data_IF_660266964283
#
_entry.id   IF_660266964283
#
_cell.length_a   1.000
_cell.length_b   1.000
_cell.length_c   1.000
_cell.angle_alpha   90.00
_cell.angle_beta   90.00
_cell.angle_gamma   90.00
#
_symmetry.space_group_name_H-M   'P 1'
#
loop_
_entity.id
_entity.type
_entity.pdbx_description
1 polymer ?
#
# COMPACT_ATOMS: atom_id res chain seq x y z
N UNK A 1 -65.65 -14.65 -12.90
CA UNK A 1 -65.36 -13.56 -12.80
C UNK A 1 -64.64 -13.05 -11.27
N UNK A 2 -64.51 -13.95 -10.46
CA UNK A 2 -63.99 -14.36 -9.24
C UNK A 2 -62.27 -14.16 -8.82
N UNK A 3 -61.36 -14.51 -10.55
CA UNK A 3 -59.94 -14.57 -10.13
C UNK A 3 -59.40 -13.37 -10.61
N UNK A 4 -60.54 -12.73 -12.09
CA UNK A 4 -60.17 -11.60 -12.43
C UNK A 4 -60.21 -10.56 -11.34
N UNK A 5 -61.20 -10.39 -10.68
CA UNK A 5 -61.50 -9.60 -9.79
C UNK A 5 -60.21 -9.50 -8.07
N UNK A 6 -59.88 -10.78 -7.79
CA UNK A 6 -58.43 -11.22 -7.20
C UNK A 6 -56.76 -10.58 -7.94
N UNK A 7 -57.29 -10.84 -8.83
CA UNK A 7 -56.06 -10.59 -9.40
C UNK A 7 -55.90 -8.94 -9.97
N UNK A 8 -56.49 -8.21 -10.03
CA UNK A 8 -57.53 -6.78 -10.45
C UNK A 8 -57.49 -5.99 -9.17
N UNK A 9 -57.73 -6.55 -7.86
CA UNK A 9 -58.48 -5.78 -7.01
C UNK A 9 -57.57 -6.11 -5.47
N UNK A 10 -56.29 -7.04 -5.98
CA UNK A 10 -55.01 -7.54 -4.85
C UNK A 10 -54.80 -6.35 -3.78
N UNK A 11 -55.17 -7.06 -2.38
CA UNK A 11 -54.95 -5.80 -1.30
C UNK A 11 -53.39 -6.52 -1.00
N UNK A 12 -52.48 -5.61 -1.70
CA UNK A 12 -51.29 -5.82 -1.19
C UNK A 12 -50.73 -4.73 0.30
N UNK A 13 -50.44 -5.89 1.19
CA UNK A 13 -49.98 -5.31 2.18
C UNK A 13 -48.89 -4.56 2.52
N UNK A 14 -48.73 -3.45 3.02
CA UNK A 14 -48.05 -2.56 2.69
C UNK A 14 -46.56 -2.43 3.24
N UNK A 15 -46.29 -4.26 3.78
CA UNK A 15 -44.98 -4.67 3.82
C UNK A 15 -44.37 -4.93 1.98
N UNK A 16 -45.60 -5.15 1.21
CA UNK A 16 -45.06 -5.95 -0.09
C UNK A 16 -45.13 -4.70 -1.21
N UNK A 17 -45.78 -3.48 -0.60
CA UNK A 17 -44.95 -2.73 -1.38
C UNK A 17 -43.84 -2.02 -1.44
N UNK A 18 -43.22 -0.76 -2.89
CA UNK A 18 -42.32 -0.43 -2.88
C UNK A 18 -42.26 0.89 -2.02
N UNK A 19 -41.15 1.51 -2.06
CA UNK A 19 -40.71 3.38 -1.68
C UNK A 19 -41.52 3.67 -0.43
N UNK A 20 -41.79 4.73 -0.23
CA UNK A 20 -42.45 5.18 1.04
C UNK A 20 -43.54 4.47 1.42
N UNK A 21 -44.51 3.87 1.06
CA UNK A 21 -45.34 3.06 2.15
C UNK A 21 -45.06 2.18 3.02
N UNK A 22 -44.14 1.63 1.54
CA UNK A 22 -43.44 0.38 2.97
C UNK A 22 -42.58 0.81 3.99
N UNK A 23 -42.15 2.21 3.71
CA UNK A 23 -40.45 2.79 4.75
C UNK A 23 -42.04 3.40 6.04
N UNK A 24 -43.14 3.99 5.74
CA UNK A 24 -44.11 4.35 6.81
C UNK A 24 -44.55 3.13 7.61
N UNK A 25 -44.95 2.05 6.76
CA UNK A 25 -45.53 0.74 7.10
C UNK A 25 -44.08 0.72 8.50
N UNK A 26 -42.87 0.32 7.88
CA UNK A 26 -41.68 -0.55 8.46
C UNK A 26 -41.69 0.49 10.20
N UNK A 27 -41.72 1.49 9.50
CA UNK A 27 -41.37 2.94 10.82
C UNK A 27 -42.53 2.69 11.73
N UNK A 28 -44.25 2.17 11.75
CA UNK A 28 -44.71 2.11 12.43
C UNK A 28 -44.60 1.00 13.12
N UNK A 29 -44.27 -0.49 12.45
CA UNK A 29 -43.90 -1.35 13.25
C UNK A 29 -42.87 -1.69 14.12
N UNK A 30 -41.85 -0.39 13.96
CA UNK A 30 -40.59 -0.61 14.56
C UNK A 30 -41.17 0.15 16.41
N UNK A 31 -41.83 1.53 15.67
CA UNK A 31 -42.34 2.25 16.97
C UNK A 31 -43.37 1.28 17.61
N UNK A 32 -44.20 0.71 17.37
CA UNK A 32 -45.09 -0.61 18.04
C UNK A 32 -43.89 -1.54 18.97
N UNK A 33 -42.58 -1.83 17.95
CA UNK A 33 -41.87 -2.34 18.81
C UNK A 33 -40.87 -2.22 20.02
N UNK A 34 -41.16 -0.73 19.53
CA UNK A 34 -40.44 -0.19 20.51
C UNK A 34 -41.13 0.25 21.76
N UNK A 35 -42.56 0.10 22.10
CA UNK A 35 -42.90 -0.19 23.15
C UNK A 35 -43.07 -1.56 24.07
N UNK A 36 -42.81 -2.71 23.29
CA UNK A 36 -42.71 -4.04 23.74
C UNK A 36 -41.38 -3.81 24.73
N UNK A 37 -41.75 -5.16 25.91
CA UNK A 37 -40.58 -5.01 26.61
C UNK A 37 -38.97 -5.36 26.32
N UNK A 38 -38.94 -5.64 24.68
CA UNK A 38 -37.73 -6.15 24.40
C UNK A 38 -37.43 -4.37 23.66
N UNK A 39 -38.16 -3.62 23.29
CA UNK A 39 -37.58 -2.18 23.13
C UNK A 39 -37.14 -1.17 24.16
N UNK A 40 -36.80 -2.18 25.68
CA UNK A 40 -36.50 -1.10 27.01
C UNK A 40 -34.83 -1.10 26.33
N UNK A 41 -34.27 0.01 26.28
CA UNK A 41 -32.77 0.23 26.44
C UNK A 41 -32.89 0.68 27.95
N UNK A 42 -31.42 -0.26 27.89
CA UNK A 42 -30.56 -0.63 29.41
C UNK A 42 -29.71 0.82 29.47
N UNK A 43 -29.88 1.84 30.10
CA UNK A 43 -28.68 2.75 30.28
C UNK A 43 -27.31 1.95 30.94
N UNK A 44 -26.31 2.43 29.84
CA UNK A 44 -25.30 1.94 30.32
C UNK A 44 -23.80 2.92 30.13
N UNK A 45 -23.12 2.58 31.31
CA UNK A 45 -21.59 3.71 31.41
C UNK A 45 -20.89 3.96 29.90
N UNK A 46 -20.56 5.19 29.58
CA UNK A 46 -19.99 5.76 28.53
C UNK A 46 -18.92 4.85 28.04
N UNK A 47 -18.84 3.97 26.71
CA UNK A 47 -17.84 3.92 26.74
C UNK A 47 -17.78 1.81 26.59
N UNK A 48 -18.84 1.21 27.32
CA UNK A 48 -18.81 -0.37 27.87
C UNK A 48 -18.87 -1.01 26.54
N UNK A 49 -19.50 -0.50 25.25
CA UNK A 49 -20.08 -1.00 24.05
C UNK A 49 -19.62 -0.39 22.65
N UNK A 50 -18.68 0.37 23.30
CA UNK A 50 -17.85 1.16 21.57
C UNK A 50 -17.21 0.22 21.08
N UNK A 51 -16.66 -0.93 21.71
CA UNK A 51 -15.75 -2.09 21.15
C UNK A 51 -16.45 -2.93 20.36
N UNK A 52 -17.48 -3.28 21.01
CA UNK A 52 -18.46 -4.29 20.19
C UNK A 52 -19.54 -4.00 19.02
N UNK A 53 -19.58 -2.20 19.19
CA UNK A 53 -20.26 -1.64 18.34
C UNK A 53 -19.62 -1.44 17.31
N UNK A 54 -18.54 -0.87 17.37
CA UNK A 54 -17.43 -0.71 16.59
C UNK A 54 -17.15 -1.91 15.69
N UNK A 55 -16.83 -3.40 16.24
CA UNK A 55 -16.92 -4.63 15.73
C UNK A 55 -17.78 -5.27 15.22
N UNK A 56 -19.34 -4.35 15.13
CA UNK A 56 -20.11 -4.77 14.23
C UNK A 56 -20.29 -4.06 13.25
N UNK A 57 -20.08 -2.64 13.04
CA UNK A 57 -20.25 -1.61 12.27
C UNK A 57 -18.96 -1.58 11.08
N UNK A 58 -17.39 -1.99 11.45
CA UNK A 58 -16.32 -1.67 10.89
C UNK A 58 -16.46 -1.91 9.45
N UNK A 59 -16.74 -3.30 9.24
CA UNK A 59 -16.99 -3.89 8.03
C UNK A 59 -17.92 -3.81 7.15
N UNK A 60 -19.65 -3.06 7.22
CA UNK A 60 -20.29 -2.78 6.83
C UNK A 60 -19.64 -1.21 5.93
N UNK A 61 -19.47 -0.62 7.26
CA UNK A 61 -19.03 0.29 6.57
C UNK A 61 -17.81 0.93 5.89
N UNK A 62 -16.73 -0.12 5.98
CA UNK A 62 -15.47 -0.18 5.14
C UNK A 62 -16.14 -0.04 4.08
N UNK A 63 -16.97 -0.95 3.61
CA UNK A 63 -17.69 -1.50 2.12
C UNK A 63 -18.64 0.11 2.19
N UNK A 64 -19.18 0.38 2.50
CA UNK A 64 -20.18 1.92 1.78
C UNK A 64 -18.84 2.60 1.53
N UNK A 65 -17.56 2.80 2.03
CA UNK A 65 -16.66 3.65 2.00
C UNK A 65 -16.23 3.66 0.65
N UNK A 66 -15.71 2.10 0.78
CA UNK A 66 -14.92 1.72 -0.58
C UNK A 66 -15.89 2.00 -1.58
N UNK A 67 -17.10 1.26 -2.09
CA UNK A 67 -18.11 1.72 -2.60
C UNK A 67 -18.03 3.04 -3.68
N UNK A 68 -18.56 3.83 -2.64
CA UNK A 68 -18.34 5.47 -2.66
C UNK A 68 -17.26 6.19 -3.20
N UNK A 69 -16.39 5.59 -2.39
CA UNK A 69 -14.79 5.94 -3.41
C UNK A 69 -14.74 5.29 -5.14
N UNK A 70 -14.98 4.15 -5.38
CA UNK A 70 -15.40 3.69 -6.46
C UNK A 70 -16.06 4.26 -7.35
N UNK A 71 -17.36 4.76 -7.18
CA UNK A 71 -18.35 5.79 -7.44
C UNK A 71 -17.90 6.83 -8.11
N UNK A 72 -16.90 7.26 -7.05
CA UNK A 72 -16.37 8.69 -7.06
C UNK A 72 -16.05 9.50 -8.18
N UNK A 73 -16.46 9.91 -9.10
CA UNK A 73 -15.42 10.56 -10.48
C UNK A 73 -15.06 12.14 -10.24
N UNK A 74 -14.29 12.79 -10.37
CA UNK A 74 -13.69 14.53 -10.44
C UNK A 74 -14.53 15.43 -9.06
N UNK A 75 -14.59 14.49 -7.86
CA UNK A 75 -15.48 15.34 -6.75
C UNK A 75 -13.88 15.22 -5.88
N UNK A 76 -13.39 15.94 -5.28
CA UNK A 76 -12.68 16.13 -4.66
C UNK A 76 -12.45 16.57 -3.21
N UNK A 77 -13.68 16.99 -2.76
CA UNK A 77 -14.35 17.40 -1.49
C UNK A 77 -14.90 16.32 -1.18
N UNK A 78 -15.64 15.46 -1.95
CA UNK A 78 -16.50 13.71 -1.65
C UNK A 78 -14.97 12.92 -1.11
N UNK A 79 -13.96 12.95 -2.09
CA UNK A 79 -12.84 12.11 -1.85
C UNK A 79 -11.97 12.83 -0.58
N UNK A 80 -11.90 13.55 -0.09
CA UNK A 80 -11.04 14.30 1.22
C UNK A 80 -12.49 14.04 2.15
N UNK A 81 -13.81 14.47 2.07
CA UNK A 81 -14.55 13.35 3.03
C UNK A 81 -14.55 11.50 3.41
N UNK A 82 -14.52 11.13 2.28
CA UNK A 82 -14.04 9.43 2.45
C UNK A 82 -13.02 8.98 3.39
N UNK A 83 -11.57 10.28 2.62
CA UNK A 83 -10.38 10.45 3.36
C UNK A 83 -10.39 10.26 4.91
N UNK A 84 -10.96 11.21 5.24
CA UNK A 84 -11.53 11.24 6.52
C UNK A 84 -12.48 10.16 7.36
N UNK A 85 -13.10 9.61 6.76
CA UNK A 85 -14.29 8.37 7.06
C UNK A 85 -12.96 6.80 7.48
N UNK A 86 -12.04 7.01 6.51
CA UNK A 86 -10.90 6.17 6.35
C UNK A 86 -10.27 6.27 7.62
N UNK A 87 -9.82 7.59 8.28
CA UNK A 87 -9.21 8.36 9.10
C UNK A 87 -9.60 7.97 10.40
N UNK A 88 -10.79 8.34 10.48
CA UNK A 88 -11.81 7.94 11.80
C UNK A 88 -12.02 6.03 12.48
N UNK A 89 -12.34 6.14 10.83
CA UNK A 89 -12.35 4.15 11.13
C UNK A 89 -10.71 3.51 11.93
N UNK A 90 -9.56 4.05 11.23
CA UNK A 90 -8.38 3.98 11.57
C UNK A 90 -8.02 4.41 12.83
N UNK A 91 -7.99 5.67 13.45
CA UNK A 91 -8.26 5.59 14.80
C UNK A 91 -9.06 5.09 15.63
N UNK A 92 -10.44 4.64 15.50
CA UNK A 92 -10.91 3.84 16.40
C UNK A 92 -10.19 2.42 16.78
N UNK A 93 -9.84 2.08 14.83
CA UNK A 93 -9.38 0.53 14.95
C UNK A 93 -8.18 0.80 16.12
N UNK A 94 -7.08 1.89 16.18
CA UNK A 94 -5.75 1.76 16.63
C UNK A 94 -5.86 2.00 18.10
N UNK A 95 -7.21 2.90 18.61
CA UNK A 95 -7.45 3.09 20.24
C UNK A 95 -7.87 1.73 20.62
N UNK A 96 -8.76 0.72 20.12
CA UNK A 96 -8.50 -0.79 20.53
C UNK A 96 -7.76 -1.82 20.07
N UNK A 97 -6.93 -1.41 19.57
CA UNK A 97 -5.94 -2.12 19.28
C UNK A 97 -6.19 -3.42 17.89
N UNK A 98 -7.11 -3.38 17.22
CA UNK A 98 -7.06 -4.06 16.28
C UNK A 98 -7.13 -3.88 15.07
N UNK A 99 -6.13 -4.43 14.96
CA UNK A 99 -4.91 -4.48 14.01
C UNK A 99 -5.77 -5.42 12.50
N UNK A 100 -6.42 -6.33 12.85
CA UNK A 100 -7.28 -7.03 11.14
C UNK A 100 -8.20 -5.53 11.01
N UNK A 101 -8.96 -5.29 11.73
CA UNK A 101 -9.60 -4.07 11.30
C UNK A 101 -8.71 -2.54 10.47
N UNK A 102 -7.59 -2.30 10.88
CA UNK A 102 -6.33 -1.20 10.69
C UNK A 102 -5.79 -1.80 8.97
N UNK A 103 -5.79 -3.05 8.99
CA UNK A 103 -5.13 -4.15 7.57
C UNK A 103 -5.95 -4.45 6.45
N UNK A 104 -7.46 -3.94 6.78
CA UNK A 104 -8.35 -4.05 6.09
C UNK A 104 -8.24 -2.70 5.50
N UNK A 105 -8.04 -1.71 5.56
CA UNK A 105 -8.51 -0.33 5.76
C UNK A 105 -6.97 -0.21 4.92
N UNK A 106 -5.93 -0.42 5.26
CA UNK A 106 -4.80 -0.20 4.52
C UNK A 106 -4.55 -1.44 3.45
N UNK A 107 -5.74 -2.27 3.16
CA UNK A 107 -5.29 -2.91 1.61
C UNK A 107 -6.49 -2.21 0.57
N UNK A 108 -7.63 -1.33 1.44
CA UNK A 108 -9.06 -0.91 0.52
C UNK A 108 -8.20 0.53 0.63
N UNK A 109 -7.22 1.19 0.46
CA UNK A 109 -6.83 1.97 0.78
C UNK A 109 -5.51 1.97 -0.91
N UNK A 110 -4.99 0.44 -0.22
CA UNK A 110 -3.70 0.21 -1.17
C UNK A 110 -4.28 -0.10 -2.88
N UNK A 111 -5.77 -0.56 -2.80
CA UNK A 111 -6.15 -1.14 -3.82
C UNK A 111 -6.37 -0.05 -4.61
N UNK A 112 -7.40 1.30 -3.93
CA UNK A 112 -7.99 2.06 -4.85
C UNK A 112 -6.64 3.18 -5.40
N UNK A 113 -5.09 3.20 -4.92
CA UNK A 113 -4.34 3.67 -5.54
C UNK A 113 -3.79 3.14 -7.19
N UNK A 114 -4.56 2.19 -7.32
CA UNK A 114 -4.12 1.48 -8.79
C UNK A 114 -2.71 1.19 -8.87
N UNK A 115 -2.13 1.49 -8.27
CA UNK A 115 -0.75 1.42 -8.69
C UNK A 115 0.05 -0.10 -8.91
N UNK A 116 -0.90 -1.23 -7.95
CA UNK A 116 -0.33 -2.47 -7.97
C UNK A 116 -0.58 -3.28 -9.30
N UNK A 117 -1.60 -2.49 -10.21
CA UNK A 117 -2.69 -3.16 -11.76
C UNK A 117 -1.95 -2.50 -12.52
N UNK A 118 -1.02 -1.83 -12.36
CA UNK A 118 0.24 -0.97 -13.25
C UNK A 118 1.07 -1.50 -14.34
N UNK A 119 0.24 -1.71 -15.47
CA UNK A 119 1.42 -2.73 -16.59
C UNK A 119 2.84 -1.98 -16.46
N UNK A 120 2.94 -0.59 -16.23
CA UNK A 120 4.66 -0.38 -16.38
C UNK A 120 4.51 0.66 -15.97
N UNK A 121 5.74 1.46 -15.73
CA UNK A 121 6.50 2.44 -14.91
C UNK A 121 5.20 3.72 -15.25
N UNK A 122 5.36 3.57 -16.46
CA UNK A 122 4.53 4.63 -17.46
C UNK A 122 2.42 4.92 -16.85
N UNK A 123 2.19 3.81 -16.47
CA UNK A 123 0.97 3.71 -16.11
C UNK A 123 0.96 4.19 -14.64
N UNK A 124 2.05 3.69 -13.93
CA UNK A 124 2.07 3.94 -12.35
C UNK A 124 2.31 5.60 -12.34
N UNK A 125 2.95 6.17 -13.37
CA UNK A 125 3.22 7.32 -13.59
C UNK A 125 2.14 8.37 -13.61
N UNK A 126 1.02 7.78 -14.57
CA UNK A 126 -0.57 8.51 -15.23
C UNK A 126 -1.03 8.41 -13.64
N UNK A 127 -1.22 7.70 -13.43
CA UNK A 127 -2.03 7.22 -11.46
C UNK A 127 -1.63 8.36 -11.04
N UNK A 128 -0.47 8.30 -10.30
CA UNK A 128 0.24 9.29 -9.27
C UNK A 128 0.32 10.79 -9.94
N UNK A 129 0.29 11.38 -11.52
CA UNK A 129 0.35 12.48 -11.87
C UNK A 129 -0.76 12.75 -12.68
N UNK A 130 -1.72 12.18 -12.63
CA UNK A 130 -3.57 12.38 -13.29
C UNK A 130 -4.45 12.00 -12.55
N UNK A 131 -4.34 10.73 -11.46
CA UNK A 131 -5.59 10.71 -10.67
C UNK A 131 -5.76 11.21 -9.33
N UNK A 132 -6.00 12.33 -9.05
CA UNK A 132 -6.65 12.96 -8.07
C UNK A 132 -7.04 11.64 -6.67
N UNK A 133 -7.47 10.96 -6.86
CA UNK A 133 -8.09 9.78 -6.10
C UNK A 133 -7.17 8.82 -5.79
N UNK A 134 -6.54 8.55 -6.48
CA UNK A 134 -4.74 7.69 -6.26
C UNK A 134 -4.32 8.63 -5.23
N UNK A 135 -3.82 9.68 -5.52
CA UNK A 135 -3.06 10.26 -5.02
C UNK A 135 -3.26 11.05 -3.29
N UNK A 136 -4.53 10.82 -2.88
CA UNK A 136 -4.99 11.04 -1.80
C UNK A 136 -5.37 9.89 -0.98
N UNK A 137 -5.59 8.71 -1.83
CA UNK A 137 -5.69 7.26 -1.12
C UNK A 137 -4.16 6.93 -0.60
N UNK A 138 -3.47 7.22 -1.75
CA UNK A 138 -2.14 6.64 -1.37
C UNK A 138 -1.23 7.45 -0.23
N UNK A 139 -1.59 8.81 0.11
CA UNK A 139 -1.45 9.61 1.00
C UNK A 139 -1.86 9.71 2.18
N UNK A 140 -3.15 9.13 2.18
CA UNK A 140 -3.96 8.65 3.38
C UNK A 140 -3.79 7.42 3.84
N UNK A 141 -2.71 6.78 3.21
CA UNK A 141 -2.42 4.85 3.70
C UNK A 141 -0.90 5.53 3.90
N UNK A 142 -0.29 6.47 3.34
CA UNK A 142 0.93 6.58 4.34
C UNK A 142 0.50 7.43 5.48
N UNK A 143 -0.22 8.43 5.62
CA UNK A 143 -0.68 8.98 6.71
C UNK A 143 -1.19 8.24 8.05
N UNK A 144 -1.70 6.79 7.47
CA UNK A 144 -2.66 6.14 8.58
C UNK A 144 -0.71 5.45 9.08
N UNK A 145 -0.28 5.08 8.30
CA UNK A 145 0.75 4.19 8.90
C UNK A 145 1.82 4.57 9.49
N UNK A 146 2.18 6.15 9.42
CA UNK A 146 3.11 7.09 10.43
C UNK A 146 2.24 6.92 11.62
N UNK A 147 1.22 7.21 11.43
CA UNK A 147 -0.02 7.50 13.15
C UNK A 147 0.04 6.09 14.08
N UNK A 148 -0.17 5.30 13.64
CA UNK A 148 -0.65 3.98 13.70
C UNK A 148 -0.42 2.57 13.40
N UNK A 149 0.72 2.94 12.80
CA UNK A 149 1.83 1.75 12.22
C UNK A 149 2.36 0.60 13.19
N UNK A 150 2.01 1.02 14.82
CA UNK A 150 2.43 -0.18 15.72
C UNK A 150 1.35 -1.14 15.77
N UNK A 151 -0.22 -0.43 15.19
CA UNK A 151 -1.38 -1.56 15.50
C UNK A 151 -1.36 -2.65 14.11
N UNK A 152 -0.36 -2.09 12.92
CA UNK A 152 -0.36 -3.04 11.84
C UNK A 152 0.40 -3.83 11.73
N UNK A 153 0.16 -5.33 11.31
CA UNK A 153 0.82 -6.59 10.78
C UNK A 153 0.82 -6.88 9.13
N UNK A 154 -0.59 -7.27 8.43
CA UNK A 154 -0.85 -7.57 7.18
C UNK A 154 -0.37 -6.37 6.23
N UNK A 155 -0.75 -5.11 6.87
CA UNK A 155 -0.90 -4.17 6.16
C UNK A 155 1.18 -3.22 5.79
N UNK A 156 1.96 -4.23 6.51
CA UNK A 156 3.09 -3.57 5.92
C UNK A 156 3.56 -3.85 4.68
N UNK A 157 2.75 -5.21 4.58
CA UNK A 157 2.72 -6.08 3.02
C UNK A 157 2.51 -4.52 1.35
N UNK A 158 1.68 -4.25 1.67
CA UNK A 158 0.81 -3.08 1.03
C UNK A 158 1.84 -2.10 1.22
N UNK A 159 2.33 -1.75 1.94
CA UNK A 159 3.21 -0.15 2.39
C UNK A 159 4.69 -1.08 1.30
N UNK A 160 5.10 -1.75 1.76
CA UNK A 160 6.50 -2.08 1.37
C UNK A 160 6.11 -2.53 0.17
N UNK A 161 5.23 -3.08 -0.73
CA UNK A 161 4.97 -3.26 -2.29
C UNK A 161 4.65 -1.90 -3.09
N UNK A 162 4.02 -0.84 -2.08
CA UNK A 162 4.03 0.12 -2.62
C UNK A 162 4.93 0.72 -3.21
N UNK A 163 6.00 0.75 -1.96
CA UNK A 163 7.40 1.39 -2.13
C UNK A 163 8.15 1.03 -3.36
N UNK A 164 7.96 -0.57 -3.58
CA UNK A 164 9.07 -1.27 -4.27
C UNK A 164 8.36 -0.97 -5.69
N UNK A 165 7.06 -0.72 -6.29
CA UNK A 165 5.97 -0.42 -7.12
C UNK A 165 6.85 1.52 -7.16
N UNK A 166 6.77 2.09 -6.50
CA UNK A 166 7.43 3.59 -6.73
C UNK A 166 8.68 3.77 -7.02
N UNK A 167 9.91 2.36 -6.03
CA UNK A 167 11.18 2.34 -6.71
C UNK A 167 11.52 2.43 -8.36
N UNK A 168 11.08 1.32 -8.66
CA UNK A 168 10.68 0.93 -9.91
C UNK A 168 10.29 1.76 -11.19
N UNK A 169 9.82 2.52 -10.54
CA UNK A 169 8.83 3.82 -11.48
C UNK A 169 10.07 5.14 -11.58
N UNK A 170 10.94 4.87 -10.91
CA UNK A 170 11.62 6.20 -10.34
C UNK A 170 10.92 7.41 -9.51
N UNK A 171 10.22 6.89 -9.14
CA UNK A 171 9.57 8.25 -8.40
C UNK A 171 9.92 8.34 -6.70
N UNK A 172 10.91 7.57 -6.17
CA UNK A 172 10.92 7.54 -4.99
C UNK A 172 12.09 8.17 -4.93
N UNK A 173 11.96 9.29 -3.53
CA UNK A 173 12.78 10.27 -3.23
C UNK A 173 14.25 10.22 -3.34
N UNK A 174 15.04 10.97 -3.11
CA UNK A 174 16.53 10.44 -2.77
C UNK A 174 16.67 9.85 -1.60
N UNK A 175 16.45 10.52 -0.60
CA UNK A 175 16.38 10.11 0.58
C UNK A 175 16.66 8.83 0.97
N UNK A 176 15.77 7.85 -0.01
CA UNK A 176 15.77 6.52 0.31
C UNK A 176 16.46 5.76 -1.27
N UNK A 177 16.74 5.99 -2.33
CA UNK A 177 17.56 5.89 -3.30
C UNK A 177 19.05 5.94 -3.35
N UNK A 178 19.37 6.52 -2.01
CA UNK A 178 20.49 6.87 -1.72
C UNK A 178 21.19 5.75 -0.48
N UNK A 179 21.75 5.46 -0.58
CA UNK A 179 22.74 4.39 -0.07
C UNK A 179 24.31 4.26 0.95
N UNK A 180 24.54 4.44 2.37
CA UNK A 180 25.82 4.88 2.46
C UNK A 180 27.57 4.18 2.13
N UNK A 181 27.89 4.20 1.15
CA UNK A 181 29.23 3.84 0.90
C UNK A 181 30.69 4.39 1.12
N UNK A 182 31.12 3.48 2.12
CA UNK A 182 32.43 4.08 2.87
C UNK A 182 33.70 3.95 2.05
N UNK A 183 33.21 3.48 0.95
CA UNK A 183 34.58 3.45 0.17
C UNK A 183 34.21 4.75 -1.32
N UNK A 184 33.42 5.23 -1.62
CA UNK A 184 33.01 6.33 -2.51
C UNK A 184 33.30 7.50 -2.05
N UNK A 185 34.07 8.49 -2.51
CA UNK A 185 34.55 9.65 -2.50
C UNK A 185 34.28 10.54 -1.20
N UNK A 186 32.06 10.39 -1.72
CA UNK A 186 31.37 11.34 -1.60
C UNK A 186 30.52 10.68 -0.25
N UNK A 187 31.12 9.33 0.02
CA UNK A 187 30.43 8.46 1.09
C UNK A 187 29.12 8.27 0.75
N UNK A 188 28.64 7.99 -0.59
CA UNK A 188 27.13 7.82 -0.99
C UNK A 188 26.98 7.35 -2.77
N UNK A 189 25.91 6.31 -1.97
CA UNK A 189 25.74 5.79 -4.10
C UNK A 189 24.62 5.44 -3.96
N UNK A 190 23.81 6.63 -5.07
CA UNK A 190 22.79 5.98 -5.76
C UNK A 190 22.50 4.37 -6.11
N UNK A 191 21.51 4.11 -5.44
CA UNK A 191 20.75 2.36 -5.78
C UNK A 191 19.86 2.59 -7.03
N UNK A 192 19.16 3.87 -7.05
CA UNK A 192 18.33 3.43 -8.41
C UNK A 192 19.44 3.53 -9.99
N UNK A 193 19.17 2.68 -10.35
CA UNK A 193 19.27 2.49 -12.17
C UNK A 193 19.00 3.36 -12.67
N UNK A 194 19.54 4.68 -13.54
CA UNK A 194 19.28 5.41 -14.45
C UNK A 194 18.92 4.20 -15.74
N UNK A 195 17.85 4.75 -16.06
CA UNK A 195 17.95 3.87 -17.94
C UNK A 195 18.79 4.46 -18.74
N UNK A 196 19.96 3.76 -19.28
CA UNK A 196 20.86 4.13 -20.65
C UNK A 196 20.16 4.52 -21.74
N UNK A 197 20.01 6.11 -22.41
CA UNK A 197 19.52 6.02 -23.49
C UNK A 197 20.39 6.21 -24.74
N UNK A 198 19.91 4.68 -24.86
CA UNK A 198 20.50 3.94 -26.09
C UNK A 198 19.97 5.02 -27.54
N UNK A 199 21.23 5.86 -27.69
CA UNK A 199 20.87 6.32 -29.03
C UNK A 199 21.39 5.19 -30.31
N UNK A 200 20.22 5.28 -30.75
CA UNK A 200 19.81 4.52 -32.25
C UNK A 200 19.95 5.26 -33.31
N UNK A 201 20.91 5.52 -33.80
CA UNK A 201 21.37 6.35 -35.31
C UNK A 201 19.79 5.85 -36.16
N UNK A 202 18.87 6.68 -36.57
CA UNK A 202 18.20 6.26 -38.06
C UNK A 202 18.85 6.69 -38.94
N UNK A 203 19.45 6.42 -40.35
CA UNK A 203 19.62 6.62 -41.60
C UNK A 203 18.45 7.69 -42.56
N UNK A 204 18.44 8.94 -42.50
CA UNK A 204 17.71 9.87 -43.10
C UNK A 204 17.51 9.34 -44.49
N UNK A 205 15.96 9.59 -44.87
CA UNK A 205 15.65 9.53 -46.29
C UNK A 205 14.84 10.78 -46.31
N UNK A 206 14.60 11.74 -47.47
CA UNK A 206 13.95 12.51 -47.79
C UNK A 206 12.23 12.91 -46.93
N UNK A 207 11.66 11.62 -47.37
CA UNK A 207 10.55 11.76 -46.48
C UNK A 207 10.41 11.62 -44.91
N UNK A 208 11.27 10.82 -44.59
CA UNK A 208 11.69 10.71 -43.18
C UNK A 208 12.11 12.06 -42.41
N UNK A 209 12.72 13.16 -43.06
CA UNK A 209 12.68 14.87 -42.44
C UNK A 209 11.41 14.93 -41.90
N UNK A 210 10.23 14.94 -42.90
CA UNK A 210 8.90 15.23 -42.57
C UNK A 210 8.32 14.95 -41.40
N UNK A 211 8.06 13.32 -41.79
CA UNK A 211 7.48 12.63 -40.80
C UNK A 211 8.80 12.76 -39.39
N UNK A 212 9.81 12.64 -39.34
CA UNK A 212 10.53 12.88 -38.01
C UNK A 212 10.35 14.50 -37.70
N UNK A 213 9.77 15.48 -38.30
CA UNK A 213 9.24 16.76 -37.96
C UNK A 213 7.90 16.72 -37.36
N UNK A 214 6.90 15.94 -37.85
CA UNK A 214 5.38 15.25 -37.32
C UNK A 214 5.89 15.09 -35.83
N UNK A 215 6.26 13.64 -36.25
CA UNK A 215 7.20 12.78 -35.51
C UNK A 215 7.65 13.29 -33.92
N UNK A 216 8.37 13.95 -33.82
CA UNK A 216 9.27 14.70 -33.50
C UNK A 216 8.27 16.49 -32.46
N UNK A 217 7.70 16.28 -33.24
CA UNK A 217 6.71 17.31 -32.41
C UNK A 217 5.62 16.93 -31.80
N UNK A 218 4.78 15.82 -32.22
CA UNK A 218 4.41 14.85 -31.28
C UNK A 218 5.28 14.43 -30.27
N UNK A 219 6.36 13.84 -30.46
CA UNK A 219 6.90 13.30 -29.44
C UNK A 219 7.41 14.41 -28.50
N UNK A 220 7.93 15.58 -28.99
CA UNK A 220 8.07 16.42 -27.89
C UNK A 220 6.89 16.88 -26.59
N UNK A 221 5.69 17.08 -27.44
CA UNK A 221 4.74 17.22 -26.44
C UNK A 221 4.34 16.20 -25.74
N UNK A 222 4.58 15.17 -25.96
CA UNK A 222 4.16 13.88 -25.40
C UNK A 222 5.22 13.75 -24.45
N UNK A 223 6.95 13.84 -24.73
CA UNK A 223 7.77 14.37 -23.74
C UNK A 223 7.53 15.46 -22.74
N UNK A 224 6.81 16.12 -23.19
CA UNK A 224 6.50 17.02 -22.15
C UNK A 224 5.53 17.32 -21.40
N UNK A 225 4.65 16.49 -21.65
CA UNK A 225 3.46 15.99 -20.80
C UNK A 225 3.73 15.36 -20.06
N UNK A 226 4.94 14.12 -20.26
CA UNK A 226 5.09 12.84 -19.35
C UNK A 226 6.29 13.82 -17.87
N UNK A 227 6.75 14.53 -18.55
CA UNK A 227 8.09 15.56 -17.82
C UNK A 227 7.05 16.12 -16.60
N UNK A 228 5.93 16.43 -17.36
CA UNK A 228 4.70 17.37 -16.64
C UNK A 228 4.66 16.42 -15.34
N UNK A 229 3.55 15.35 -15.34
CA UNK A 229 3.06 14.25 -14.92
C UNK A 229 4.38 13.50 -14.17
N UNK A 230 5.49 13.53 -14.55
CA UNK A 230 6.93 13.32 -13.16
C UNK A 230 6.62 13.99 -12.37
N UNK A 231 6.72 15.48 -12.72
CA UNK A 231 6.93 16.50 -11.70
C UNK A 231 6.12 16.37 -10.37
N UNK A 232 4.97 16.16 -11.11
CA UNK A 232 3.52 16.09 -10.38
C UNK A 232 3.67 14.90 -9.32
N UNK A 233 3.65 13.99 -10.10
CA UNK A 233 3.91 12.64 -9.45
C UNK A 233 4.80 12.34 -7.96
N UNK A 234 6.41 13.36 -8.36
CA UNK A 234 7.61 13.24 -7.45
C UNK A 234 6.81 14.07 -6.79
N UNK A 235 6.37 15.20 -6.67
CA UNK A 235 6.02 16.04 -5.47
C UNK A 235 4.85 15.34 -4.58
N UNK A 236 3.73 14.35 -6.03
CA UNK A 236 2.82 13.55 -4.35
C UNK A 236 3.75 12.62 -3.88
N UNK A 237 4.74 11.74 -3.92
CA UNK A 237 5.26 10.88 -3.51
C UNK A 237 6.33 11.30 -2.22
N UNK A 238 6.78 12.53 -2.61
CA UNK A 238 7.61 13.29 -1.63
C UNK A 238 6.41 13.33 -0.41
N UNK A 239 5.42 14.08 -0.88
CA UNK A 239 4.04 14.43 0.27
C UNK A 239 3.60 13.51 0.84
N UNK A 240 4.10 12.48 0.87
CA UNK A 240 3.45 10.60 1.37
C UNK A 240 5.17 10.95 2.76
N UNK A 241 5.84 11.29 2.82
CA UNK A 241 7.16 10.98 3.57
C UNK A 241 7.61 9.71 3.64
N UNK A 242 7.60 8.79 2.55
CA UNK A 242 8.41 7.59 2.68
C UNK A 242 8.96 7.17 3.46
N UNK A 243 10.04 7.74 3.27
CA UNK A 243 11.34 7.74 4.35
C UNK A 243 10.75 7.10 6.17
N UNK A 244 9.94 8.09 6.73
CA UNK A 244 9.69 8.59 8.12
C UNK A 244 9.36 6.88 8.30
N UNK A 245 8.42 5.78 7.93
CA UNK A 245 8.27 4.67 8.28
C UNK A 245 9.26 4.02 8.37
N UNK A 246 10.55 4.27 7.66
CA UNK A 246 11.62 3.50 8.02
C UNK A 246 12.37 3.72 8.98
N UNK A 247 12.39 5.25 8.79
CA UNK A 247 13.05 6.30 10.12
C UNK A 247 12.78 6.29 11.24
N UNK A 248 11.27 6.21 11.43
CA UNK A 248 10.45 6.35 13.29
C UNK A 248 10.59 4.82 13.58
N UNK A 249 10.71 4.08 12.62
CA UNK A 249 10.75 1.85 13.23
C UNK A 249 11.06 1.90 14.44
N UNK A 250 11.94 2.85 15.19
CA UNK A 250 12.40 2.72 16.51
C UNK A 250 10.80 2.89 17.69
N UNK A 251 9.58 3.43 16.91
CA UNK A 251 8.54 3.65 17.80
C UNK A 251 7.50 2.07 17.51
N UNK A 252 7.71 1.64 16.46
CA UNK A 252 7.03 0.42 16.44
C UNK A 252 6.85 -0.33 17.48
N UNK A 253 6.09 -1.19 17.73
CA UNK A 253 5.58 -2.57 18.68
C UNK A 253 6.68 -3.30 17.99
N UNK A 254 6.89 -4.64 19.11
CA UNK A 254 7.90 -5.76 18.83
C UNK A 254 7.11 -6.04 17.54
N UNK A 255 5.67 -6.94 17.82
CA UNK A 255 4.96 -7.25 17.13
C UNK A 255 4.95 -6.67 15.73
N UNK A 256 4.97 -5.41 15.49
CA UNK A 256 4.65 -4.19 14.36
C UNK A 256 5.98 -4.39 13.48
N UNK A 257 7.11 -4.67 14.23
CA UNK A 257 8.61 -4.68 13.61
C UNK A 257 8.84 -5.68 13.11
N UNK A 258 8.60 -7.03 13.90
CA UNK A 258 8.58 -8.22 13.51
C UNK A 258 7.64 -8.24 11.80
N UNK A 259 6.60 -8.42 12.01
CA UNK A 259 5.74 -8.35 10.87
C UNK A 259 6.30 -7.49 9.54
N UNK A 260 6.87 -6.05 10.12
CA UNK A 260 7.70 -5.32 9.10
C UNK A 260 9.26 -5.77 8.49
N UNK A 261 9.36 -6.52 9.42
CA UNK A 261 11.22 -7.04 8.90
C UNK A 261 10.52 -8.26 8.01
N UNK A 262 10.01 -9.38 8.42
CA UNK A 262 9.40 -10.20 7.61
C UNK A 262 9.01 -9.78 6.38
N UNK A 263 7.92 -8.89 6.22
CA UNK A 263 7.62 -8.34 4.89
C UNK A 263 9.20 -8.01 4.33
N UNK A 264 9.75 -7.62 4.94
CA UNK A 264 11.54 -6.86 3.90
C UNK A 264 12.17 -7.79 3.66
N UNK A 265 12.61 -9.14 3.85
CA UNK A 265 13.01 -10.19 4.16
C UNK A 265 12.12 -11.09 2.39
N UNK A 266 11.42 -10.87 2.66
CA UNK A 266 10.37 -11.80 1.45
C UNK A 266 10.87 -11.02 -0.07
N UNK A 267 11.13 -10.01 -0.37
CA UNK A 267 11.82 -9.80 -1.49
C UNK A 267 13.43 -10.01 -1.29
N UNK A 268 13.81 -11.03 -0.80
CA UNK A 268 15.23 -11.13 -0.75
C UNK A 268 15.87 -12.15 -0.35
N UNK A 269 15.21 -13.11 -1.61
CA UNK A 269 15.47 -14.85 -1.82
C UNK A 269 17.11 -14.98 -2.06
N UNK A 270 17.56 -15.60 -1.49
CA UNK A 270 19.23 -16.18 -1.05
C UNK A 270 19.21 -16.83 -2.68
N UNK A 271 20.50 -16.22 -3.17
CA UNK A 271 20.49 -16.92 -4.86
C UNK A 271 20.90 -17.99 -4.81
N UNK A 272 20.47 -18.87 -5.18
CA UNK A 272 21.23 -20.92 -5.21
C UNK A 272 23.05 -20.65 -5.75
N UNK A 273 23.56 -19.82 -6.76
CA UNK A 273 24.08 -19.83 -7.17
C UNK A 273 24.59 -18.41 -8.23
N UNK A 274 25.71 -18.32 -7.91
CA UNK A 274 26.01 -17.19 -8.62
C UNK A 274 25.66 -16.96 -10.23
N UNK A 275 25.35 -18.04 -10.52
CA UNK A 275 25.06 -17.98 -12.36
C UNK A 275 23.67 -17.90 -12.05
N UNK A 276 22.58 -17.78 -11.22
CA UNK A 276 21.32 -17.62 -10.55
C UNK A 276 21.03 -16.09 -11.07
N UNK A 277 21.83 -15.22 -10.67
CA UNK A 277 22.07 -13.71 -10.67
C UNK A 277 22.02 -13.26 -11.73
N UNK A 278 22.68 -13.73 -12.65
CA UNK A 278 21.84 -13.76 -14.05
C UNK A 278 21.25 -14.24 -14.96
N UNK A 279 20.52 -15.23 -14.37
CA UNK A 279 19.18 -15.77 -14.92
C UNK A 279 18.03 -14.66 -15.03
N UNK A 280 16.98 -14.44 -15.69
CA UNK A 280 16.03 -13.54 -16.02
C UNK A 280 14.75 -13.55 -15.30
N UNK A 281 15.15 -14.37 -14.32
CA UNK A 281 13.57 -14.38 -12.74
C UNK A 281 14.18 -13.59 -12.06
N UNK A 282 15.86 -13.71 -11.36
CA UNK A 282 15.92 -12.77 -10.58
C UNK A 282 15.43 -11.70 -10.40
N UNK A 283 15.13 -10.68 -9.60
CA UNK A 283 14.35 -9.08 -9.15
C UNK A 283 15.90 -8.65 -8.37
N UNK A 284 16.74 -8.21 -9.19
CA UNK A 284 17.86 -7.35 -8.74
C UNK A 284 17.72 -6.52 -7.74
N UNK A 285 16.61 -5.44 -8.68
CA UNK A 285 16.25 -4.10 -8.39
C UNK A 285 15.75 -4.20 -7.03
N UNK A 286 14.78 -4.67 -6.79
CA UNK A 286 13.35 -5.08 -6.07
C UNK A 286 14.42 -5.26 -4.58
N UNK A 287 15.56 -6.17 -4.44
CA UNK A 287 16.29 -6.78 -3.67
C UNK A 287 17.05 -6.23 -3.12
N UNK A 288 17.82 -5.34 -3.77
CA UNK A 288 18.77 -4.18 -3.28
C UNK A 288 18.00 -3.47 -2.82
N UNK A 289 16.58 -3.07 -3.38
CA UNK A 289 16.43 -1.76 -2.56
C UNK A 289 15.18 -2.13 -0.96
N UNK A 290 14.68 -3.44 -0.79
CA UNK A 290 14.11 -3.98 0.11
C UNK A 290 15.93 -4.55 1.69
N UNK A 291 16.15 -4.56 0.77
CA UNK A 291 17.69 -4.69 1.96
C UNK A 291 18.41 -3.85 1.71
N UNK A 292 18.42 -2.62 1.31
CA UNK A 292 18.86 -1.55 1.74
C UNK A 292 17.72 -0.52 3.29
N UNK A 293 16.71 -1.13 2.67
CA UNK A 293 15.49 -0.78 3.98
C UNK A 293 15.62 -1.72 5.23
N UNK A 294 15.91 -3.25 4.78
CA UNK A 294 16.01 -3.83 5.95
C UNK A 294 17.17 -3.42 6.86
N UNK A 295 18.43 -3.50 6.08
CA UNK A 295 19.66 -2.75 6.71
C UNK A 295 19.38 -1.42 7.81
N UNK A 296 18.37 -0.13 6.99
CA UNK A 296 18.10 0.88 8.04
C UNK A 296 17.41 0.42 9.14
N UNK A 297 16.47 -0.51 8.90
CA UNK A 297 15.11 -0.49 9.96
C UNK A 297 16.06 -1.40 11.14
N UNK A 298 16.91 -2.33 10.74
CA UNK A 298 17.64 -3.19 11.72
C UNK A 298 18.88 -2.57 12.34
N UNK A 299 19.41 -1.52 12.01
CA UNK A 299 20.37 -1.08 12.13
C UNK A 299 20.04 0.17 13.40
N UNK A 300 18.67 0.78 13.13
CA UNK A 300 18.19 1.44 14.28
C UNK A 300 17.51 0.70 14.71
N UNK A 301 16.91 -0.75 15.20
CA UNK A 301 16.05 -1.56 15.98
C UNK A 301 17.59 -2.64 16.72
N UNK A 302 18.19 -2.75 16.59
CA UNK A 302 19.58 -3.46 16.90
C UNK A 302 19.46 -3.87 18.13
N UNK A 303 19.07 -3.55 19.24
CA UNK A 303 18.82 -4.21 20.65
C UNK A 303 17.96 -4.92 20.89
N UNK A 304 16.44 -4.77 19.46
CA UNK A 304 15.39 -5.24 19.93
C UNK A 304 15.29 -6.57 18.55
N UNK A 305 16.26 -6.24 17.56
CA UNK A 305 15.84 -7.76 16.33
C UNK A 305 16.85 -8.29 16.98
N UNK A 306 17.99 -8.70 17.89
CA UNK A 306 19.15 -9.50 18.34
C UNK A 306 18.28 -10.13 18.91
N UNK A 307 16.83 -10.01 19.73
CA UNK A 307 16.36 -11.00 20.59
C UNK A 307 14.95 -11.46 19.83
N UNK A 308 14.72 -11.15 18.75
CA UNK A 308 13.87 -11.81 18.07
C UNK A 308 13.67 -13.15 16.69
N UNK A 309 15.49 -12.95 17.04
CA UNK A 309 15.96 -14.19 16.06
C UNK A 309 17.02 -15.44 16.61
N UNK A 310 16.64 -15.52 17.84
CA UNK A 310 18.10 -16.24 18.67
C UNK A 310 16.83 -17.05 19.08
N UNK A 311 15.62 -17.37 18.92
CA UNK A 311 15.12 -19.01 18.91
C UNK A 311 15.32 -19.73 17.79
N UNK A 312 16.05 -21.23 17.84
CA UNK A 312 17.09 -21.73 16.76
C UNK A 312 16.00 -22.65 16.23
N UNK A 313 14.76 -22.10 15.68
CA UNK A 313 13.90 -22.61 14.94
C UNK A 313 13.96 -22.94 12.81
N UNK A 314 15.31 -21.96 13.04
CA UNK A 314 15.70 -22.87 10.94
C UNK A 314 16.88 -23.27 11.00
N UNK A 315 16.10 -24.13 10.75
CA UNK A 315 17.34 -25.79 10.54
C UNK A 315 18.42 -25.16 9.47
N UNK A 316 19.68 -24.25 9.87
CA UNK A 316 20.31 -23.95 8.40
C UNK A 316 22.05 -24.57 9.55
N UNK A 317 22.08 -25.59 9.67
CA UNK A 317 23.19 -26.21 9.73
C UNK A 317 22.75 -28.14 10.10
N UNK A 318 22.55 -28.81 8.60
CA UNK A 318 23.32 -30.38 9.15
C UNK A 318 23.58 -30.69 7.99
N UNK A 319 24.35 -30.03 6.78
CA UNK A 319 25.07 -30.95 5.71
C UNK A 319 25.92 -29.87 5.18
N UNK A 320 27.54 -30.30 5.77
CA UNK A 320 28.32 -29.66 5.24
C UNK A 320 29.82 -29.67 6.16
N UNK A 321 30.32 -30.64 6.21
CA UNK A 321 31.94 -30.52 6.61
C UNK A 321 32.49 -30.14 5.88
N UNK A 322 33.58 -29.17 6.05
CA UNK A 322 34.47 -28.57 4.67
C UNK A 322 36.17 -28.34 5.86
N UNK A 323 36.23 -29.06 6.39
CA UNK A 323 37.50 -29.18 7.04
C UNK A 323 38.33 -28.20 6.18
N UNK A 324 39.20 -27.36 7.15
CA UNK A 324 39.89 -26.29 7.33
C UNK A 324 41.21 -27.02 7.19
N UNK A 325 42.08 -27.26 6.05
CA UNK A 325 42.88 -27.84 6.47
C UNK A 325 44.11 -26.54 6.03
N UNK A 326 44.64 -26.03 7.60
CA UNK A 326 46.00 -25.16 7.43
C UNK A 326 46.70 -25.57 7.25
N UNK A 327 47.54 -24.57 6.28
CA UNK A 327 49.06 -24.99 5.78
C UNK A 327 49.81 -24.02 6.53
N UNK A 328 50.99 -24.16 7.53
CA UNK A 328 51.84 -23.78 7.98
C UNK A 328 53.05 -22.78 6.68
N UNK A 329 53.12 -21.60 7.01
CA UNK A 329 54.00 -20.62 6.59
C UNK A 329 55.23 -20.86 6.80
N UNK A 330 56.05 -21.30 6.15
CA UNK A 330 57.49 -21.41 5.96
C UNK A 330 58.07 -19.78 6.09
N UNK A 331 58.88 -19.65 7.28
CA UNK A 331 59.32 -18.31 7.36
C UNK A 331 61.46 -18.70 7.26
N UNK A 332 61.87 -18.68 6.35
CA UNK A 332 62.97 -18.76 6.52
C UNK A 332 64.00 -17.34 6.60
N UNK A 333 64.87 -16.93 6.91
CA UNK A 333 66.02 -16.13 7.75
C UNK A 333 65.31 -15.12 7.84
#
# INVERSE_FOLDING_TARGET
MLYKKIKNEEIIMPAEQTGLVKENYLWKVLMKRGTLPEGRFKDCPKGVLDEEVFTLSWSPTLVALSYLLDRCVDDTLLIQKLMSGYRKCATIAAHYGRYEVFDHLILALYKFTGISSADSPLGVLQLLGGDQRAQLTAKMMFTLAHKHGDVMKEGWKQLVDCSLILYKSGLMPASMTTADDFVETKGCVSIARRPQESNARAEHGLISSIVSHITSSVSAAQKEQEAQLRKIAQTCVINFHPEFIFSESTFLRTSALEELIKVLIAPCPVPPSHSFVNDTGYDEESTVFALELLVKVVLKNKDRTIGCYLEPDLEWSSSNNLDIHVIPAEGGS
#
